data_IF_818048333689
#
_entry.id   IF_818048333689
#
_cell.length_a   1.000
_cell.length_b   1.000
_cell.length_c   1.000
_cell.angle_alpha   90.00
_cell.angle_beta   90.00
_cell.angle_gamma   90.00
#
_symmetry.space_group_name_H-M   'P 1'
#
loop_
_entity.id
_entity.type
_entity.pdbx_description
1 polymer ?
#
# COMPACT_ATOMS: atom_id res chain seq x y z
N UNK A 1 0.44 -12.83 -2.06
CA UNK A 1 0.11 -12.15 -0.85
C UNK A 1 -1.32 -12.36 -0.97
N UNK A 2 -1.38 -12.61 0.22
CA UNK A 2 -3.22 -12.65 1.47
C UNK A 2 -3.31 -11.16 1.20
N UNK A 3 -4.68 -10.61 0.86
CA UNK A 3 -5.34 -9.47 1.03
C UNK A 3 -6.98 -9.39 1.22
N UNK A 4 -7.36 -8.43 2.11
CA UNK A 4 -8.93 -8.40 2.20
C UNK A 4 -9.32 -7.01 1.39
N UNK A 5 -10.74 -7.31 1.44
CA UNK A 5 -11.21 -5.96 0.71
C UNK A 5 -11.80 -5.24 2.33
N UNK A 6 -11.88 -4.01 2.27
CA UNK A 6 -12.55 -4.06 3.07
C UNK A 6 -13.31 -2.54 2.44
N UNK A 7 -14.74 -2.91 2.67
CA UNK A 7 -15.91 -1.58 2.57
C UNK A 7 -15.99 -0.76 3.59
N UNK A 8 -15.80 0.39 3.06
CA UNK A 8 -16.35 1.54 4.10
C UNK A 8 -17.64 2.43 3.39
N UNK A 9 -18.46 2.44 4.61
CA UNK A 9 -19.14 3.24 4.07
C UNK A 9 -19.75 4.40 4.25
N UNK A 10 -18.89 4.83 5.09
CA UNK A 10 -18.49 5.94 5.99
C UNK A 10 -17.55 7.13 4.86
N UNK A 11 -17.34 6.51 4.19
CA UNK A 11 -16.38 7.15 2.81
C UNK A 11 -17.14 7.41 1.82
N UNK A 12 -17.11 9.07 1.07
CA UNK A 12 -17.92 9.02 -0.34
C UNK A 12 -17.01 8.88 -1.50
N UNK A 13 -15.85 8.99 -1.61
CA UNK A 13 -15.46 8.94 -3.12
C UNK A 13 -14.15 7.38 -2.78
N UNK A 14 -13.89 7.04 -1.93
CA UNK A 14 -12.91 6.05 -1.76
C UNK A 14 -13.67 4.59 -0.78
N UNK A 15 -14.71 4.29 -1.08
CA UNK A 15 -15.44 3.63 -0.43
C UNK A 15 -15.29 1.87 0.14
N UNK A 16 -13.96 1.40 -0.90
CA UNK A 16 -13.66 -0.07 -1.31
C UNK A 16 -12.24 0.14 -0.74
N UNK A 17 -11.33 -0.84 -0.22
CA UNK A 17 -9.96 -0.69 -0.14
C UNK A 17 -9.33 -1.89 -0.17
N UNK A 18 -8.25 -2.33 -1.24
CA UNK A 18 -7.99 -3.14 -0.60
C UNK A 18 -6.66 -3.57 0.28
N UNK A 19 -6.60 -3.97 1.49
CA UNK A 19 -5.68 -4.46 2.34
C UNK A 19 -5.00 -5.57 2.31
N UNK A 20 -3.38 -5.71 1.96
CA UNK A 20 -2.41 -6.21 1.67
C UNK A 20 -1.79 -6.57 2.99
N UNK A 21 -2.13 -8.03 3.24
CA UNK A 21 -1.29 -8.92 4.21
C UNK A 21 0.08 -9.09 4.10
N UNK A 22 0.85 -8.70 4.39
CA UNK A 22 2.12 -8.42 4.42
C UNK A 22 2.84 -9.30 5.25
N UNK A 23 2.69 -9.03 6.69
CA UNK A 23 3.37 -9.88 7.76
C UNK A 23 2.85 -11.62 7.90
N UNK A 24 1.61 -11.89 6.89
CA UNK A 24 1.19 -13.02 6.78
C UNK A 24 2.43 -14.18 6.58
N UNK A 25 2.28 -15.43 6.86
CA UNK A 25 3.61 -16.30 6.62
C UNK A 25 2.67 -17.96 6.82
N UNK A 26 3.03 -18.74 6.00
CA UNK A 26 2.52 -19.96 6.08
C UNK A 26 3.80 -20.64 7.17
N UNK A 27 2.97 -21.94 7.73
CA UNK A 27 3.76 -22.40 8.55
C UNK A 27 5.29 -23.12 8.01
N UNK A 28 6.61 -22.41 8.85
CA UNK A 28 7.88 -22.65 8.67
C UNK A 28 8.22 -21.78 7.32
N UNK A 29 7.51 -20.85 7.24
CA UNK A 29 7.95 -19.67 5.94
C UNK A 29 8.02 -18.54 6.67
N UNK A 30 9.09 -17.54 6.22
CA UNK A 30 9.00 -16.38 6.16
C UNK A 30 7.88 -15.34 5.48
N UNK A 31 7.51 -13.94 6.21
CA UNK A 31 6.61 -13.21 5.45
C UNK A 31 7.43 -12.52 4.90
N UNK A 32 6.94 -11.42 3.88
CA UNK A 32 7.31 -10.64 3.09
C UNK A 32 8.21 -9.51 3.95
N UNK A 33 7.74 -8.85 4.69
CA UNK A 33 8.24 -8.00 5.89
C UNK A 33 9.43 -8.80 6.66
N UNK A 34 9.61 -10.13 6.78
CA UNK A 34 10.65 -10.58 7.26
C UNK A 34 12.27 -10.82 5.98
N UNK A 35 11.46 -10.50 5.10
CA UNK A 35 12.58 -10.58 3.84
C UNK A 35 12.85 -8.94 3.89
N UNK A 36 12.17 -8.23 3.66
CA UNK A 36 12.85 -6.49 3.61
C UNK A 36 13.66 -5.91 4.63
N UNK A 37 14.83 -5.51 4.18
CA UNK A 37 15.62 -4.81 4.94
C UNK A 37 14.89 -3.47 5.37
N UNK A 38 14.90 -3.07 6.47
CA UNK A 38 14.19 -1.79 7.24
C UNK A 38 15.53 -0.49 6.57
N UNK A 39 14.69 0.60 5.23
CA UNK A 39 15.69 1.38 5.50
C UNK A 39 16.08 2.47 6.82
N UNK A 40 16.96 3.60 6.57
CA UNK A 40 17.14 4.85 7.37
C UNK A 40 15.57 5.44 7.75
N UNK A 41 15.81 6.03 8.68
CA UNK A 41 14.12 6.89 8.49
C UNK A 41 14.68 7.93 7.74
N UNK A 42 13.56 8.04 6.82
CA UNK A 42 13.86 9.29 5.66
C UNK A 42 11.89 10.23 6.28
N UNK A 43 11.42 10.12 7.44
CA UNK A 43 10.61 11.26 7.92
C UNK A 43 11.03 12.29 8.86
N UNK A 44 11.13 13.58 8.55
CA UNK A 44 11.46 14.41 9.41
C UNK A 44 10.68 14.35 10.67
N UNK A 45 11.78 14.94 11.96
CA UNK A 45 10.69 15.02 12.96
C UNK A 45 9.62 15.78 12.85
N UNK A 46 8.81 15.58 13.22
CA UNK A 46 7.30 15.86 13.53
C UNK A 46 6.99 17.49 14.23
N UNK A 47 8.37 17.55 15.19
CA UNK A 47 8.38 18.72 15.88
C UNK A 47 8.94 19.79 15.23
N UNK A 48 9.91 19.40 14.23
CA UNK A 48 10.98 20.15 13.73
C UNK A 48 9.67 20.98 12.12
N UNK A 49 9.33 20.01 11.48
CA UNK A 49 7.78 20.17 10.49
C UNK A 49 6.69 21.59 11.25
N UNK A 50 6.53 21.10 12.39
CA UNK A 50 5.83 21.87 12.93
C UNK A 50 6.22 23.59 13.21
N UNK A 51 7.22 23.51 13.73
CA UNK A 51 8.24 24.28 13.71
C UNK A 51 8.45 25.57 13.12
N UNK A 52 8.48 24.65 11.64
CA UNK A 52 8.67 25.50 10.37
C UNK A 52 7.68 25.90 9.79
N UNK A 53 6.55 25.02 10.02
CA UNK A 53 5.16 25.64 9.64
C UNK A 53 4.72 26.79 10.31
N UNK A 54 5.18 27.37 11.64
CA UNK A 54 5.31 28.16 11.94
C UNK A 54 6.06 29.38 11.78
N UNK A 55 7.06 29.74 11.22
CA UNK A 55 7.94 30.81 10.99
C UNK A 55 7.41 31.63 10.39
N UNK A 56 6.00 31.40 9.35
CA UNK A 56 6.05 32.58 8.48
C UNK A 56 3.92 32.83 8.55
N UNK A 57 3.61 33.82 8.56
CA UNK A 57 2.42 34.29 9.08
C UNK A 57 1.73 33.32 7.43
N UNK A 58 2.16 32.85 6.86
CA UNK A 58 1.10 32.27 5.72
C UNK A 58 1.94 30.69 5.26
N UNK A 59 0.97 29.47 5.41
CA UNK A 59 1.64 28.30 5.08
C UNK A 59 0.59 27.75 4.20
N UNK A 60 0.81 26.46 3.54
CA UNK A 60 0.09 26.23 2.58
C UNK A 60 0.25 24.30 3.07
N UNK A 61 -0.93 23.49 2.95
CA UNK A 61 -0.75 22.55 3.43
C UNK A 61 -1.91 21.51 2.19
N UNK A 62 -1.36 20.89 1.37
CA UNK A 62 -2.00 20.03 0.84
C UNK A 62 -1.83 18.26 0.74
N UNK A 63 -2.63 17.25 0.41
CA UNK A 63 -2.32 15.74 0.47
C UNK A 63 -2.17 15.13 -0.60
N UNK A 64 -0.90 14.89 -0.67
CA UNK A 64 -0.92 14.08 -2.51
C UNK A 64 -1.96 12.49 -2.25
N UNK A 65 -2.70 12.54 -2.71
CA UNK A 65 -3.62 11.63 -3.34
C UNK A 65 -2.96 10.18 -3.52
N UNK A 66 -2.68 8.96 -2.95
CA UNK A 66 -1.91 7.76 -3.53
C UNK A 66 -0.73 7.87 -3.47
N UNK A 67 0.25 8.84 -2.77
CA UNK A 67 1.26 9.13 -2.74
C UNK A 67 1.89 7.70 -3.07
N UNK A 68 1.96 6.88 -1.93
CA UNK A 68 2.73 5.60 -2.61
C UNK A 68 2.52 4.37 -3.81
N UNK A 69 1.34 5.12 -4.45
CA UNK A 69 0.90 4.39 -6.20
C UNK A 69 1.46 5.16 -7.31
N UNK A 70 2.27 5.71 -6.65
CA UNK A 70 2.66 7.33 -8.10
C UNK A 70 4.46 6.93 -7.74
N UNK A 71 5.00 5.78 -6.67
CA UNK A 71 6.40 5.51 -6.92
C UNK A 71 6.71 4.05 -7.60
N UNK A 72 6.78 3.76 -8.14
CA UNK A 72 6.86 2.29 -9.43
C UNK A 72 8.02 1.84 -8.13
N UNK A 73 8.01 0.35 -8.63
CA UNK A 73 8.57 -0.28 -8.48
C UNK A 73 9.66 -1.77 -9.08
N UNK A 74 10.62 -1.76 -8.73
CA UNK A 74 11.81 -2.00 -9.62
C UNK A 74 11.40 -3.54 -10.45
N UNK A 75 11.94 -3.50 -11.86
CA UNK A 75 11.49 -4.69 -12.16
C UNK A 75 11.47 -5.91 -11.80
N UNK A 76 12.74 -6.31 -11.13
CA UNK A 76 13.21 -7.09 -10.15
C UNK A 76 12.90 -7.78 -9.22
N UNK A 77 11.62 -6.52 -8.40
CA UNK A 77 10.97 -6.85 -7.00
C UNK A 77 9.35 -6.92 -7.51
N UNK A 78 8.67 -6.67 -8.35
CA UNK A 78 7.63 -6.54 -8.95
C UNK A 78 6.95 -7.79 -8.66
N UNK A 79 7.86 -8.83 -8.58
CA UNK A 79 7.29 -10.51 -8.14
C UNK A 79 6.65 -11.13 -7.31
N UNK A 80 7.34 -10.43 -6.40
CA UNK A 80 7.01 -10.25 -4.60
C UNK A 80 5.59 -9.39 -4.25
N UNK A 81 5.29 -8.73 -5.07
CA UNK A 81 4.06 -7.68 -5.00
C UNK A 81 3.28 -8.88 -5.74
N UNK A 82 2.84 -9.60 -6.00
CA UNK A 82 1.60 -10.81 -6.50
C UNK A 82 0.46 -11.04 -5.45
N UNK A 83 -0.78 -11.09 -6.22
CA UNK A 83 -1.64 -11.55 -5.30
C UNK A 83 -2.38 -12.08 -6.36
N UNK A 84 -3.71 -12.63 -5.74
CA UNK A 84 -4.73 -13.19 -7.06
C UNK A 84 -5.99 -12.96 -6.32
N UNK A 85 -6.27 -12.50 -7.56
CA UNK A 85 -8.34 -12.06 -7.87
C UNK A 85 -9.33 -13.20 -8.40
N UNK A 86 -10.49 -13.33 -7.31
CA UNK A 86 -10.93 -14.13 -7.61
C UNK A 86 -12.26 -13.44 -7.72
N UNK A 87 -12.28 -13.47 -9.85
CA UNK A 87 -13.62 -13.06 -10.70
C UNK A 87 -14.64 -13.38 -9.57
N UNK A 88 -15.79 -12.83 -9.43
CA UNK A 88 -17.13 -13.20 -8.97
C UNK A 88 -17.87 -14.39 -9.77
N UNK A 89 -18.22 -15.44 -8.76
CA UNK A 89 -19.35 -16.49 -9.21
C UNK A 89 -19.69 -17.18 -10.35
N UNK A 90 -18.98 -16.84 -11.28
CA UNK A 90 -19.29 -17.55 -12.64
C UNK A 90 -17.66 -18.57 -12.90
N UNK A 91 -17.21 -18.58 -12.29
CA UNK A 91 -16.15 -19.75 -12.22
C UNK A 91 -15.21 -19.63 -10.86
N UNK A 92 -16.19 -20.59 -10.02
CA UNK A 92 -15.32 -21.19 -8.66
C UNK A 92 -14.00 -21.67 -8.82
N UNK A 93 -13.34 -21.08 -9.75
CA UNK A 93 -11.98 -22.52 -10.14
C UNK A 93 -10.86 -21.19 -10.73
N UNK A 94 -11.73 -20.22 -11.42
CA UNK A 94 -10.40 -19.08 -12.15
C UNK A 94 -10.42 -17.79 -11.48
N UNK A 95 -9.07 -17.81 -11.21
CA UNK A 95 -8.45 -16.61 -10.25
C UNK A 95 -7.16 -15.63 -11.52
N UNK A 96 -6.99 -14.84 -11.30
CA UNK A 96 -6.05 -14.09 -11.91
C UNK A 96 -4.85 -13.73 -10.80
N UNK A 97 -3.77 -14.09 -11.46
CA UNK A 97 -2.62 -13.40 -10.59
C UNK A 97 -2.26 -12.10 -11.15
N UNK A 98 -2.47 -11.22 -10.10
CA UNK A 98 -2.23 -9.34 -10.64
C UNK A 98 -0.76 -9.25 -9.74
N UNK A 99 -0.20 -8.41 -10.08
CA UNK A 99 0.79 -7.24 -9.35
C UNK A 99 0.29 -6.23 -8.96
N UNK A 100 1.06 -5.96 -8.24
CA UNK A 100 0.93 -4.73 -7.84
C UNK A 100 1.43 -3.51 -8.79
N UNK A 101 1.13 -2.46 -9.12
CA UNK A 101 1.86 -1.80 -10.13
C UNK A 101 0.93 -0.04 -9.75
N UNK A 102 1.63 0.87 -10.05
CA UNK A 102 0.74 2.26 -9.81
C UNK A 102 -0.24 2.47 -10.82
N UNK A 103 -0.50 1.53 -11.85
CA UNK A 103 -1.72 2.02 -12.77
C UNK A 103 -2.97 0.71 -12.00
N UNK A 104 -2.55 -0.10 -11.56
CA UNK A 104 -3.48 -1.32 -11.50
C UNK A 104 -4.10 -1.29 -10.06
N UNK A 105 -3.79 -0.46 -9.40
CA UNK A 105 -4.70 -0.16 -8.17
C UNK A 105 -5.90 1.27 -8.04
#
# INVERSE_FOLDING_TARGET
>A
MPHSVVVRTDKETTKVRMVFDAPSKGKGHKSLNDCLTPGPPLNPRSLDVLLRFREFEYAFCSDIQGAFLTIGISEEDRDYFRFFLFPGKQDSNSYKILRMDARTI
#
